data_IF_637042944167
#
_entry.id   IF_637042944167
#
_cell.length_a   1.000
_cell.length_b   1.000
_cell.length_c   1.000
_cell.angle_alpha   90.00
_cell.angle_beta   90.00
_cell.angle_gamma   90.00
#
_symmetry.space_group_name_H-M   'P 1'
#
loop_
_entity.id
_entity.type
_entity.pdbx_description
1 polymer ?
#
# COMPACT_ATOMS: atom_id res chain seq x y z
N UNK A 1 -16.75 38.94 13.46
CA UNK A 1 -17.77 38.43 11.82
C UNK A 1 -16.23 38.67 11.11
N UNK A 2 -15.45 37.41 10.85
CA UNK A 2 -14.72 37.03 10.03
C UNK A 2 -15.09 36.52 8.93
N UNK A 3 -15.08 37.15 7.54
CA UNK A 3 -15.17 36.49 6.16
C UNK A 3 -14.64 34.87 5.91
N UNK A 4 -15.29 34.64 5.09
CA UNK A 4 -15.06 33.18 4.78
C UNK A 4 -14.22 33.34 3.12
N UNK A 5 -13.05 33.18 3.65
CA UNK A 5 -11.94 33.51 1.96
C UNK A 5 -12.22 32.16 1.58
N UNK A 6 -12.94 32.28 0.04
CA UNK A 6 -13.00 31.62 -0.75
C UNK A 6 -11.69 31.25 -1.41
N UNK A 7 -11.15 30.34 -1.29
CA UNK A 7 -10.11 30.05 -2.10
C UNK A 7 -9.48 28.47 -2.91
N UNK A 8 -9.80 28.77 -3.84
CA UNK A 8 -9.83 27.99 -5.07
C UNK A 8 -10.04 26.16 -4.93
N UNK A 9 -11.69 25.89 -5.16
CA UNK A 9 -12.35 24.93 -5.77
C UNK A 9 -11.15 24.37 -7.12
N UNK A 10 -10.14 23.75 -7.16
CA UNK A 10 -9.31 23.37 -8.38
C UNK A 10 -10.06 22.32 -8.94
N UNK A 11 -10.34 21.50 -10.22
CA UNK A 11 -10.83 20.32 -10.88
C UNK A 11 -11.08 19.30 -9.52
N UNK A 12 -9.95 19.13 -9.18
CA UNK A 12 -9.88 18.30 -7.72
C UNK A 12 -10.58 17.87 -6.64
N UNK A 13 -11.35 19.25 -6.61
CA UNK A 13 -12.39 19.43 -5.11
C UNK A 13 -13.49 18.87 -5.56
N UNK A 14 -14.09 19.33 -6.76
CA UNK A 14 -15.53 18.89 -7.38
C UNK A 14 -15.31 17.42 -7.55
N UNK A 15 -14.28 17.11 -7.93
CA UNK A 15 -14.18 15.58 -8.50
C UNK A 15 -13.70 14.74 -7.20
N UNK A 16 -13.24 14.52 -6.39
CA UNK A 16 -13.50 14.05 -5.20
C UNK A 16 -14.53 14.66 -3.81
N UNK A 17 -14.70 15.51 -3.85
CA UNK A 17 -16.23 15.95 -3.09
C UNK A 17 -15.16 16.31 -1.86
N UNK A 18 -13.94 17.06 -1.82
CA UNK A 18 -13.37 17.21 -0.28
C UNK A 18 -13.75 17.79 0.52
N UNK A 19 -13.91 19.34 0.07
CA UNK A 19 -14.82 19.93 0.57
C UNK A 19 -16.94 20.00 0.79
N UNK A 20 -16.89 18.91 0.52
CA UNK A 20 -18.39 18.19 0.87
C UNK A 20 -18.11 17.48 2.00
N UNK A 21 -17.25 16.55 2.20
CA UNK A 21 -16.77 15.56 2.94
C UNK A 21 -16.37 16.57 4.50
N UNK A 22 -15.94 17.10 4.49
CA UNK A 22 -15.72 18.43 5.35
C UNK A 22 -13.92 18.04 5.71
N UNK A 23 -13.30 17.71 4.46
CA UNK A 23 -11.88 17.53 4.46
C UNK A 23 -11.38 18.68 4.03
N UNK A 24 -9.96 18.24 3.80
CA UNK A 24 -9.17 19.46 2.92
C UNK A 24 -8.15 19.06 2.37
N UNK A 25 -7.32 19.45 1.55
CA UNK A 25 -6.18 18.87 0.54
C UNK A 25 -5.18 18.32 1.51
N UNK A 26 -4.97 19.06 2.42
CA UNK A 26 -3.57 19.25 3.23
C UNK A 26 -4.06 18.23 4.43
N UNK A 27 -5.20 17.26 4.88
CA UNK A 27 -5.48 16.50 5.63
C UNK A 27 -5.08 15.23 4.70
N UNK A 28 -5.92 15.07 3.59
CA UNK A 28 -6.06 14.00 2.86
C UNK A 28 -4.42 13.94 2.46
N UNK A 29 -3.39 14.62 1.92
CA UNK A 29 -2.02 14.35 1.70
C UNK A 29 -1.66 13.91 2.92
N UNK A 30 -1.63 14.41 4.57
CA UNK A 30 -1.47 13.93 5.92
C UNK A 30 -1.65 12.63 6.14
N UNK A 31 -3.07 12.27 5.66
CA UNK A 31 -3.54 10.96 5.70
C UNK A 31 -3.23 10.11 5.01
N UNK A 32 -3.02 10.14 3.39
CA UNK A 32 -2.35 9.42 2.66
C UNK A 32 -0.80 9.30 2.88
N UNK A 33 0.24 10.39 3.59
CA UNK A 33 1.21 10.02 4.12
C UNK A 33 1.72 8.71 5.12
N UNK A 34 0.50 9.09 6.07
CA UNK A 34 0.56 8.32 6.95
C UNK A 34 0.04 7.08 7.07
N UNK A 35 -0.96 6.65 6.31
CA UNK A 35 -1.30 5.15 5.40
C UNK A 35 0.04 5.09 4.87
N UNK A 36 0.63 5.55 4.01
CA UNK A 36 2.19 5.30 3.11
C UNK A 36 3.22 5.08 4.56
N UNK A 37 3.53 5.61 5.18
CA UNK A 37 3.89 4.93 6.41
C UNK A 37 3.85 3.67 7.43
N UNK A 38 2.43 3.64 7.31
CA UNK A 38 2.03 2.61 8.19
C UNK A 38 2.40 1.18 7.04
N UNK A 39 2.59 1.31 6.48
CA UNK A 39 2.38 0.11 5.20
C UNK A 39 4.27 -0.10 5.02
N UNK A 40 5.22 0.87 5.12
CA UNK A 40 6.65 0.91 4.78
C UNK A 40 6.87 -0.74 5.11
N UNK A 41 6.80 -0.90 6.45
CA UNK A 41 7.19 -1.95 6.78
C UNK A 41 7.12 -3.38 6.36
N UNK A 42 5.89 -3.62 5.65
CA UNK A 42 5.92 -4.76 4.94
C UNK A 42 6.87 -4.95 4.06
N UNK A 43 7.20 -3.81 2.89
CA UNK A 43 8.26 -3.86 2.26
C UNK A 43 9.60 -4.01 2.68
N UNK A 44 9.79 -4.24 4.28
CA UNK A 44 11.05 -4.73 4.51
C UNK A 44 10.90 -6.55 5.10
N UNK A 45 9.77 -6.57 5.61
CA UNK A 45 9.30 -7.57 6.32
C UNK A 45 8.74 -8.80 5.26
N UNK A 46 8.21 -8.82 3.86
CA UNK A 46 7.68 -9.47 3.55
C UNK A 46 9.12 -10.32 2.37
N UNK A 47 10.36 -9.67 2.16
CA UNK A 47 11.17 -10.23 1.22
C UNK A 47 12.39 -10.58 2.70
N UNK A 48 12.14 -10.48 3.36
CA UNK A 48 13.08 -10.72 4.77
C UNK A 48 12.49 -12.16 5.46
N UNK A 49 11.11 -12.62 4.88
CA UNK A 49 10.97 -13.91 5.36
C UNK A 49 11.15 -14.89 4.36
N UNK A 50 10.77 -14.45 2.65
CA UNK A 50 10.48 -15.18 1.65
C UNK A 50 12.21 -15.19 1.76
N UNK A 51 13.27 -14.51 1.77
CA UNK A 51 14.62 -14.23 1.86
C UNK A 51 14.45 -15.86 2.07
N UNK A 52 14.62 -16.49 3.39
CA UNK A 52 14.60 -17.35 4.59
C UNK A 52 14.66 -18.68 3.56
N UNK A 53 12.98 -18.34 2.74
CA UNK A 53 13.03 -20.01 2.14
C UNK A 53 13.44 -20.03 0.22
N UNK A 54 14.71 -19.63 0.42
CA UNK A 54 15.66 -19.52 -0.50
C UNK A 54 15.16 -18.37 -1.83
N UNK A 55 14.31 -17.30 -1.89
CA UNK A 55 13.31 -16.38 -2.88
C UNK A 55 14.56 -15.44 -2.76
N UNK A 56 14.76 -15.00 -4.10
CA UNK A 56 15.51 -13.86 -4.25
C UNK A 56 15.03 -12.26 -3.66
N UNK A 57 15.35 -11.24 -2.62
CA UNK A 57 14.75 -10.87 -2.12
C UNK A 57 14.43 -9.63 -2.62
N UNK A 58 15.84 -9.53 -3.30
CA UNK A 58 15.40 -8.12 -4.53
C UNK A 58 13.92 -8.03 -5.20
N UNK A 59 13.82 -9.35 -6.36
CA UNK A 59 12.57 -9.35 -6.78
C UNK A 59 11.37 -9.79 -5.72
N UNK A 60 11.28 -9.94 -4.89
CA UNK A 60 10.29 -10.21 -4.13
C UNK A 60 9.84 -8.93 -3.23
N UNK A 61 10.85 -7.98 -3.15
CA UNK A 61 11.05 -6.44 -2.74
C UNK A 61 10.34 -5.98 -3.85
N UNK A 62 10.54 -5.89 -5.38
CA UNK A 62 9.95 -5.10 -6.57
C UNK A 62 8.50 -5.43 -6.57
N UNK A 63 8.20 -7.07 -6.73
CA UNK A 63 7.02 -7.39 -6.99
C UNK A 63 6.30 -6.95 -5.69
N UNK A 64 6.57 -7.08 -4.39
CA UNK A 64 5.35 -6.29 -3.12
C UNK A 64 5.60 -4.61 -3.43
N UNK A 65 6.34 -3.85 -4.07
CA UNK A 65 6.40 -2.53 -4.25
C UNK A 65 5.35 -2.14 -5.43
N UNK A 66 5.17 -3.49 -6.33
CA UNK A 66 4.83 -3.00 -7.56
C UNK A 66 3.04 -3.36 -7.17
N UNK A 67 2.84 -4.62 -6.28
CA UNK A 67 1.40 -5.10 -6.18
C UNK A 67 0.83 -3.74 -5.20
N UNK A 68 1.48 -3.32 -4.35
CA UNK A 68 1.20 -2.26 -3.47
C UNK A 68 0.86 -0.95 -4.21
N UNK A 69 1.66 -0.16 -4.97
CA UNK A 69 1.69 0.56 -5.80
C UNK A 69 0.35 0.66 -6.46
N UNK A 70 0.30 -0.22 -7.38
CA UNK A 70 -0.93 -0.38 -8.06
C UNK A 70 -2.32 -0.77 -7.41
N UNK A 71 -2.12 -1.60 -6.57
CA UNK A 71 -3.21 -1.45 -5.77
C UNK A 71 -3.97 -0.25 -5.31
N UNK A 72 -2.86 0.38 -4.37
CA UNK A 72 -3.42 1.84 -3.32
C UNK A 72 -3.98 2.41 -5.08
N UNK A 73 -3.26 2.46 -5.86
CA UNK A 73 -3.48 3.70 -6.76
C UNK A 73 -5.47 3.36 -7.87
N UNK A 74 -5.04 2.11 -7.74
CA UNK A 74 -6.64 1.44 -7.82
C UNK A 74 -7.61 2.09 -6.85
N UNK A 75 -7.49 1.71 -5.60
CA UNK A 75 -8.19 1.71 -4.43
C UNK A 75 -8.24 3.05 -3.90
N UNK A 76 -7.47 4.16 -4.50
CA UNK A 76 -7.35 5.74 -4.56
C UNK A 76 -8.33 6.38 -5.59
N UNK A 77 -8.08 5.57 -7.29
CA UNK A 77 -8.85 6.31 -7.75
C UNK A 77 -10.07 5.50 -8.24
N UNK A 78 -10.36 4.47 -8.04
CA UNK A 78 -11.97 3.71 -8.25
C UNK A 78 -12.70 3.19 -7.07
N UNK A 79 -12.20 3.32 -5.85
CA UNK A 79 -13.16 2.94 -4.45
C UNK A 79 -13.02 4.40 -3.93
N UNK A 80 -12.05 5.39 -3.98
CA UNK A 80 -12.39 7.01 -3.25
C UNK A 80 -12.27 6.64 -1.86
N UNK A 81 -11.42 5.83 -1.18
CA UNK A 81 -10.85 5.30 0.20
C UNK A 81 -9.93 5.16 0.28
N UNK A 82 -9.14 5.62 1.43
CA UNK A 82 -8.04 5.71 1.95
C UNK A 82 -7.64 4.58 2.71
N UNK A 83 -7.67 3.26 1.39
CA UNK A 83 -7.68 1.85 2.52
C UNK A 83 -6.28 1.70 1.03
N UNK A 84 -5.26 1.39 1.36
CA UNK A 84 -3.52 1.08 1.02
C UNK A 84 -4.15 -0.47 1.10
N UNK A 85 -3.15 -1.08 -0.42
CA UNK A 85 -3.47 -2.71 -0.49
C UNK A 85 -1.90 -2.60 0.23
N UNK A 86 -2.35 -3.87 1.16
CA UNK A 86 -0.68 -4.54 1.35
C UNK A 86 -0.82 -5.95 1.07
N UNK A 87 0.71 -6.67 1.26
CA UNK A 87 0.39 -8.14 1.03
C UNK A 87 0.27 -9.06 2.70
N UNK A 88 -0.21 -9.97 2.27
CA UNK A 88 -0.93 -10.62 3.61
C UNK A 88 0.83 -11.52 4.04
N UNK A 89 0.40 -10.93 5.56
CA UNK A 89 2.34 -11.62 5.57
C UNK A 89 1.98 -12.97 6.29
N UNK A 90 0.77 -13.08 6.49
CA UNK A 90 0.04 -14.60 7.23
C UNK A 90 0.32 -15.57 6.09
N UNK A 91 0.16 -15.34 4.46
CA UNK A 91 0.33 -16.39 3.59
C UNK A 91 1.58 -16.08 3.05
N UNK A 92 2.54 -15.08 3.13
CA UNK A 92 3.82 -15.21 2.96
C UNK A 92 4.68 -15.64 4.10
N UNK A 93 4.18 -16.04 5.18
CA UNK A 93 5.03 -16.89 6.25
C UNK A 93 4.26 -18.69 5.83
N UNK A 94 3.29 -18.80 5.66
CA UNK A 94 3.09 -20.06 5.43
C UNK A 94 3.39 -20.40 3.94
N UNK A 95 4.00 -19.80 3.04
CA UNK A 95 4.00 -20.48 2.12
C UNK A 95 6.06 -20.10 2.14
N UNK A 96 6.70 -19.15 2.67
CA UNK A 96 7.66 -19.67 3.47
C UNK A 96 8.71 -20.89 4.16
N UNK A 97 7.62 -20.80 5.14
CA UNK A 97 7.67 -21.95 6.28
C UNK A 97 7.07 -22.89 6.16
N UNK A 98 5.97 -23.12 5.71
CA UNK A 98 5.14 -24.70 5.88
C UNK A 98 5.29 -25.28 4.17
N UNK A 99 5.52 -24.37 3.24
CA UNK A 99 5.31 -24.97 1.64
C UNK A 99 6.98 -25.35 1.67
N UNK A 100 7.48 -24.46 1.71
CA UNK A 100 9.58 -24.47 0.68
C UNK A 100 10.05 -24.72 2.40
N UNK A 101 10.14 -24.64 3.47
CA UNK A 101 10.86 -24.98 4.54
C UNK A 101 10.67 -26.58 5.24
N UNK A 102 9.04 -26.31 5.47
CA UNK A 102 8.39 -27.50 5.75
C UNK A 102 7.91 -28.81 4.52
N UNK A 103 7.68 -28.36 3.31
CA UNK A 103 7.92 -29.85 2.36
C UNK A 103 8.66 -29.86 1.59
N UNK A 104 9.84 -28.99 2.19
CA UNK A 104 10.99 -29.02 0.15
C UNK A 104 10.45 -28.77 -0.54
N UNK A 105 9.20 -28.11 -0.85
CA UNK A 105 9.20 -27.65 -2.33
C UNK A 105 10.45 -26.93 -3.17
N UNK A 106 10.79 -27.05 -4.16
CA UNK A 106 11.93 -25.90 -4.95
C UNK A 106 11.57 -25.11 -5.83
N UNK A 107 11.47 -24.28 -4.61
CA UNK A 107 10.78 -22.64 -5.78
C UNK A 107 11.57 -22.77 -7.31
N UNK A 108 10.85 -22.48 -7.95
CA UNK A 108 11.56 -22.24 -8.88
C UNK A 108 11.65 -20.79 -9.24
N UNK A 109 12.81 -20.31 -8.84
CA UNK A 109 13.02 -18.93 -9.21
C UNK A 109 13.77 -19.32 -10.53
N UNK A 110 13.47 -18.48 -11.54
CA UNK A 110 13.65 -18.64 -13.05
C UNK A 110 14.99 -17.48 -13.17
#
# INVERSE_FOLDING_TARGET
>A
MSTPSARTGGSLDAWFKISQRGSTVRQEVVAGLTTFLAMVYSVIVVPGMLGKAGFPPAAVFVATCLVAGLGSIVMGLWANLPLAIGCAISLTAFTAFSLVLGQHISVPVA
#
